data_IF_275401109323
#
_entry.id   IF_275401109323
#
_cell.length_a   1.000
_cell.length_b   1.000
_cell.length_c   1.000
_cell.angle_alpha   90.00
_cell.angle_beta   90.00
_cell.angle_gamma   90.00
#
_symmetry.space_group_name_H-M   'P 1'
#
loop_
_entity.id
_entity.type
_entity.pdbx_description
1 polymer ?
#
# COMPACT_ATOMS: atom_id res chain seq x y z
N UNK A 1 14.13 -31.26 8.23
CA UNK A 1 13.88 -30.43 6.78
C UNK A 1 12.43 -29.69 7.25
N UNK A 2 12.82 -28.02 7.51
CA UNK A 2 12.21 -26.93 7.67
C UNK A 2 11.36 -26.21 6.87
N UNK A 3 9.99 -26.41 6.60
CA UNK A 3 9.26 -26.42 5.74
C UNK A 3 9.49 -24.24 5.79
N UNK A 4 9.16 -23.88 4.55
CA UNK A 4 9.30 -22.56 4.41
C UNK A 4 8.22 -22.09 5.42
N UNK A 5 8.35 -20.80 5.60
CA UNK A 5 7.08 -20.38 6.09
C UNK A 5 5.91 -19.83 5.29
N UNK A 6 5.19 -20.75 4.65
CA UNK A 6 4.02 -20.38 4.02
C UNK A 6 3.20 -19.45 3.78
N UNK A 7 3.26 -19.17 4.94
CA UNK A 7 1.62 -17.88 5.42
C UNK A 7 2.04 -16.53 4.80
N UNK A 8 3.12 -16.48 4.69
CA UNK A 8 3.36 -14.69 3.78
C UNK A 8 2.64 -14.97 2.32
N UNK A 9 1.99 -13.20 1.70
CA UNK A 9 1.10 -13.63 0.81
C UNK A 9 2.42 -13.68 -0.44
N UNK A 10 2.08 -14.61 -1.68
CA UNK A 10 2.96 -14.79 -2.64
C UNK A 10 2.35 -13.79 -3.25
N UNK A 11 3.84 -13.51 -4.38
CA UNK A 11 3.64 -12.04 -4.86
C UNK A 11 2.62 -12.41 -6.11
N UNK A 12 1.79 -12.03 -6.08
CA UNK A 12 0.88 -11.41 -7.57
C UNK A 12 -0.82 -10.78 -7.25
N UNK A 13 -1.63 -11.18 -8.10
CA UNK A 13 -3.08 -10.49 -8.26
C UNK A 13 -4.05 -11.60 -8.10
N UNK A 14 -4.34 -10.82 -6.69
CA UNK A 14 -5.51 -12.39 -6.07
C UNK A 14 -7.17 -11.25 -6.42
N UNK A 15 -8.14 -12.16 -7.51
CA UNK A 15 -9.55 -11.90 -7.64
C UNK A 15 -10.04 -12.29 -5.87
N UNK A 16 -10.67 -11.58 -5.32
CA UNK A 16 -11.39 -11.61 -3.52
C UNK A 16 -12.57 -11.83 -3.95
N UNK A 17 -13.09 -11.33 -4.91
CA UNK A 17 -14.68 -11.24 -5.23
C UNK A 17 -15.05 -10.62 -6.44
N UNK A 18 -16.15 -10.66 -6.88
CA UNK A 18 -16.45 -10.01 -8.19
C UNK A 18 -15.82 -7.90 -8.28
N UNK A 19 -15.53 -8.00 -9.70
CA UNK A 19 -14.48 -6.24 -9.34
C UNK A 19 -13.94 -5.98 -8.23
N UNK A 20 -13.34 -6.86 -7.32
CA UNK A 20 -12.56 -6.47 -6.33
C UNK A 20 -10.96 -7.73 -6.31
N UNK A 21 -9.90 -6.85 -6.59
CA UNK A 21 -8.40 -7.44 -6.94
C UNK A 21 -8.10 -7.18 -5.88
N UNK A 22 -6.57 -7.88 -4.75
CA UNK A 22 -5.73 -7.40 -4.65
C UNK A 22 -4.49 -7.68 -4.71
N UNK A 23 -3.05 -7.06 -4.78
CA UNK A 23 -2.01 -6.80 -5.24
C UNK A 23 -0.95 -7.22 -3.69
N UNK A 24 -0.75 -8.41 -3.55
CA UNK A 24 0.25 -8.70 -2.87
C UNK A 24 1.72 -8.69 -2.73
N UNK A 25 2.24 -9.01 -1.88
CA UNK A 25 4.04 -9.02 -1.77
C UNK A 25 4.69 -8.11 -2.66
N UNK A 26 4.39 -7.11 -3.14
CA UNK A 26 5.01 -6.02 -3.72
C UNK A 26 5.51 -5.28 -2.58
N UNK A 27 5.10 -5.03 -1.47
CA UNK A 27 5.72 -4.50 -0.19
C UNK A 27 4.99 -5.06 1.07
N UNK A 28 5.56 -4.65 2.32
CA UNK A 28 5.05 -4.67 3.48
C UNK A 28 2.97 -4.91 3.73
N UNK A 29 2.79 -4.02 2.97
CA UNK A 29 1.01 -3.64 2.87
C UNK A 29 0.41 -4.62 1.87
N UNK A 30 -0.86 -4.26 1.32
CA UNK A 30 -1.61 -5.07 0.33
C UNK A 30 -1.95 -3.83 -0.35
N UNK A 31 -2.15 -3.52 -1.41
CA UNK A 31 -3.46 -2.66 -2.07
C UNK A 31 -4.60 -3.16 -2.89
N UNK A 32 -5.51 -2.74 -2.48
CA UNK A 32 -6.94 -3.16 -2.94
C UNK A 32 -7.65 -2.53 -4.25
N UNK A 33 -7.62 -3.64 -5.76
CA UNK A 33 -8.29 -2.37 -6.73
C UNK A 33 -9.61 -2.67 -7.00
N UNK A 34 -10.57 -2.08 -6.83
CA UNK A 34 -11.95 -2.38 -7.28
C UNK A 34 -12.11 -1.29 -8.33
N UNK A 35 -13.38 -2.24 -9.29
CA UNK A 35 -13.67 -1.78 -10.75
C UNK A 35 -14.67 -1.38 -10.57
N UNK A 36 -15.08 0.01 -10.86
CA UNK A 36 -16.41 1.20 -10.88
C UNK A 36 -16.39 1.15 -12.61
N UNK A 37 -18.01 2.15 -12.67
CA UNK A 37 -18.19 2.14 -14.27
C UNK A 37 -17.01 3.75 -14.32
N UNK A 38 -16.44 4.64 -13.70
CA UNK A 38 -16.13 5.27 -13.86
C UNK A 38 -14.36 5.48 -13.71
N UNK A 39 -13.85 4.45 -13.44
CA UNK A 39 -12.47 3.88 -13.71
C UNK A 39 -12.20 2.56 -12.17
N UNK A 40 -11.32 2.84 -11.79
CA UNK A 40 -10.56 2.18 -11.08
C UNK A 40 -10.13 2.83 -9.87
N UNK A 41 -10.97 2.02 -8.80
CA UNK A 41 -10.76 2.75 -7.32
C UNK A 41 -9.61 2.30 -6.44
N UNK A 42 -8.23 2.51 -6.11
CA UNK A 42 -7.66 1.86 -5.26
C UNK A 42 -7.36 2.46 -4.52
N UNK A 43 -7.68 1.58 -3.17
CA UNK A 43 -7.36 1.36 -1.63
C UNK A 43 -5.84 1.51 -1.20
N UNK A 44 -5.27 1.95 -0.43
CA UNK A 44 -3.99 1.68 0.21
C UNK A 44 -2.86 1.19 -0.94
N UNK A 45 -2.30 2.31 -1.41
CA UNK A 45 -1.31 2.13 -2.57
C UNK A 45 0.23 2.04 -2.18
N UNK A 46 0.35 1.28 -1.00
CA UNK A 46 1.41 0.85 -0.79
C UNK A 46 2.15 1.93 -0.21
N UNK A 47 3.71 1.75 0.22
CA UNK A 47 4.37 2.51 1.33
C UNK A 47 5.79 3.36 0.58
N UNK A 48 5.91 2.90 -1.02
CA UNK A 48 6.35 4.06 -1.37
C UNK A 48 6.02 4.24 -3.07
N UNK A 49 6.02 5.46 -3.36
CA UNK A 49 5.63 5.28 -5.22
C UNK A 49 6.80 4.59 -5.95
N UNK A 50 7.23 3.83 -5.85
CA UNK A 50 7.58 2.53 -6.57
C UNK A 50 6.96 1.42 -6.41
N UNK A 51 6.50 1.31 -5.04
CA UNK A 51 6.13 -0.35 -5.30
C UNK A 51 4.58 -0.11 -5.22
N UNK A 52 3.84 0.71 -5.28
CA UNK A 52 2.68 1.73 -5.68
C UNK A 52 2.79 1.20 -7.30
N UNK A 53 3.74 2.12 -8.13
CA UNK A 53 3.74 1.86 -9.30
C UNK A 53 3.80 1.18 -9.97
N UNK A 54 4.75 -0.27 -9.28
CA UNK A 54 5.24 -1.62 -9.48
C UNK A 54 3.88 -2.50 -9.63
N UNK A 55 3.13 -2.16 -8.68
CA UNK A 55 1.91 -3.19 -7.85
C UNK A 55 0.58 -2.54 -9.78
N UNK A 56 0.66 -1.29 -9.55
CA UNK A 56 -0.24 -1.21 -10.43
C UNK A 56 -0.08 -0.93 -11.78
N UNK A 57 1.40 -0.78 -12.30
CA UNK A 57 2.11 -1.66 -13.45
C UNK A 57 1.43 -2.89 -13.87
N UNK A 58 1.53 -3.51 -12.85
CA UNK A 58 1.76 -5.32 -13.00
C UNK A 58 0.00 -5.59 -13.13
N UNK A 59 -0.99 -4.76 -12.39
CA UNK A 59 -2.08 -5.12 -12.63
C UNK A 59 -2.84 -4.81 -13.63
N UNK A 60 -2.52 -3.63 -14.62
CA UNK A 60 -2.70 -2.82 -15.71
C UNK A 60 -2.17 -3.92 -16.92
N UNK A 61 -1.26 -4.41 -16.97
CA UNK A 61 -0.58 -5.45 -17.69
C UNK A 61 -0.91 -6.79 -17.89
N UNK A 62 -1.34 -7.30 -16.54
CA UNK A 62 -1.77 -8.80 -16.78
C UNK A 62 -2.94 -9.12 -16.58
N UNK A 63 -4.03 -8.47 -15.59
CA UNK A 63 -5.07 -8.49 -15.08
C UNK A 63 -6.04 -7.65 -15.87
N UNK A 64 -5.96 -6.84 -15.60
CA UNK A 64 -6.83 -5.29 -16.19
C UNK A 64 -7.57 -5.75 -17.79
N UNK A 65 -6.67 -5.95 -18.67
CA UNK A 65 -7.06 -6.02 -20.24
C UNK A 65 -8.14 -6.93 -20.30
N UNK A 66 -8.20 -8.46 -19.41
CA UNK A 66 -9.03 -9.66 -19.72
C UNK A 66 -10.47 -9.74 -18.27
N UNK A 67 -10.35 -8.06 -17.97
CA UNK A 67 -11.42 -7.82 -17.05
C UNK A 67 -12.53 -6.97 -17.96
N UNK A 68 -12.47 -6.55 -18.83
CA UNK A 68 -13.03 -5.44 -19.62
C UNK A 68 -13.58 -4.30 -18.53
N UNK A 69 -12.62 -3.93 -17.69
CA UNK A 69 -12.80 -2.77 -16.92
C UNK A 69 -12.43 -1.35 -17.75
N UNK A 70 -13.07 0.08 -17.44
CA UNK A 70 -11.80 0.88 -17.74
C UNK A 70 -10.73 1.04 -17.00
N UNK A 71 -9.55 1.05 -17.41
CA UNK A 71 -8.43 1.15 -16.74
C UNK A 71 -8.07 2.74 -16.10
N UNK A 72 -8.74 3.69 -16.24
CA UNK A 72 -8.55 4.81 -15.84
C UNK A 72 -8.50 5.00 -14.42
N UNK A 73 -7.41 5.31 -13.83
CA UNK A 73 -7.56 5.62 -12.25
C UNK A 73 -8.66 7.07 -11.61
N UNK A 74 -9.74 6.34 -11.51
CA UNK A 74 -10.68 7.74 -10.75
C UNK A 74 -10.45 7.97 -9.46
N UNK A 75 -10.06 7.25 -8.43
CA UNK A 75 -10.10 7.49 -7.11
C UNK A 75 -8.90 6.68 -6.16
N UNK A 76 -8.70 7.45 -5.10
CA UNK A 76 -7.67 6.99 -4.43
C UNK A 76 -7.90 6.87 -2.82
N UNK A 77 -8.40 5.60 -1.83
CA UNK A 77 -8.71 5.66 -0.77
C UNK A 77 -7.77 5.30 0.49
N UNK A 78 -7.08 6.07 1.32
CA UNK A 78 -6.39 5.76 2.02
C UNK A 78 -7.40 5.68 3.52
N UNK A 79 -6.92 4.01 4.02
CA UNK A 79 -8.05 3.68 5.11
C UNK A 79 -7.50 3.75 6.53
N UNK A 80 -6.60 4.18 6.67
CA UNK A 80 -5.32 4.64 8.12
C UNK A 80 -4.44 5.55 7.57
N UNK A 81 -4.49 6.17 8.46
CA UNK A 81 -2.80 7.26 8.32
C UNK A 81 -1.94 6.31 8.85
N UNK A 82 -0.91 5.70 7.85
CA UNK A 82 0.73 5.57 7.88
C UNK A 82 0.77 5.44 6.54
N UNK A 83 2.28 5.81 6.45
CA UNK A 83 3.08 6.53 5.68
C UNK A 83 2.52 7.59 4.58
N UNK A 84 3.45 8.45 4.65
CA UNK A 84 2.74 9.37 3.44
C UNK A 84 2.76 8.93 1.87
N UNK A 85 1.52 8.80 0.91
CA UNK A 85 1.32 8.54 -0.29
C UNK A 85 0.98 9.46 -0.97
N UNK A 86 2.25 10.00 -2.24
CA UNK A 86 1.79 11.21 -3.28
C UNK A 86 1.11 10.54 -4.30
N UNK A 87 0.25 10.93 -4.62
CA UNK A 87 -0.13 11.70 -5.81
C UNK A 87 -0.29 12.93 -6.37
N UNK A 88 -0.15 13.35 -7.35
CA UNK A 88 0.04 14.86 -8.14
C UNK A 88 -1.45 15.05 -8.24
N UNK A 89 -2.11 16.25 -7.99
CA UNK A 89 -2.96 17.05 -8.14
C UNK A 89 -3.79 16.95 -9.72
N UNK A 90 -4.72 16.32 -9.69
CA UNK A 90 -5.55 16.07 -11.07
C UNK A 90 -6.93 15.45 -10.90
N UNK A 91 -7.66 15.62 -11.84
CA UNK A 91 -9.03 15.14 -11.64
C UNK A 91 -9.41 13.86 -10.67
N UNK A 92 -8.29 13.38 -10.14
CA UNK A 92 -8.31 11.83 -9.42
C UNK A 92 -8.91 12.41 -7.94
N UNK A 93 -9.84 11.56 -7.20
CA UNK A 93 -10.34 11.72 -5.72
C UNK A 93 -9.61 11.13 -4.77
N UNK A 94 -9.23 11.85 -4.39
CA UNK A 94 -8.48 11.31 -3.15
C UNK A 94 -9.16 11.61 -1.67
N UNK A 95 -9.63 10.29 -1.45
CA UNK A 95 -10.49 10.17 0.02
C UNK A 95 -9.39 9.11 1.35
N UNK A 96 -10.01 10.04 2.54
CA UNK A 96 -9.58 9.59 3.37
C UNK A 96 -10.17 10.00 4.64
N UNK A 97 -9.79 9.23 5.90
CA UNK A 97 -10.82 9.69 7.37
C UNK A 97 -10.55 10.63 7.99
N UNK A 98 -10.88 11.84 8.80
CA UNK A 98 -11.08 12.80 9.26
C UNK A 98 -9.58 12.73 10.09
N UNK A 99 -9.64 13.84 9.93
CA UNK A 99 -7.71 14.04 10.68
C UNK A 99 -6.75 13.74 9.97
N UNK A 100 -7.10 12.99 8.84
CA UNK A 100 -5.56 12.00 8.29
C UNK A 100 -4.01 12.61 8.44
N UNK A 101 -4.32 14.03 7.63
CA UNK A 101 -3.36 14.60 7.75
C UNK A 101 -2.84 14.95 8.78
N UNK A 102 -3.21 15.38 10.13
CA UNK A 102 -2.57 15.84 11.28
C UNK A 102 -2.24 14.08 11.37
N UNK A 103 -2.86 13.19 11.55
CA UNK A 103 -2.32 12.12 12.58
C UNK A 103 -0.85 11.22 11.78
N UNK A 104 -1.08 11.56 10.24
CA UNK A 104 0.11 11.03 9.75
C UNK A 104 1.21 11.66 9.89
N UNK A 105 0.97 13.13 9.56
CA UNK A 105 2.44 14.27 9.88
C UNK A 105 2.74 13.98 11.82
N UNK A 106 1.17 13.60 12.54
CA UNK A 106 2.24 14.02 13.63
C UNK A 106 2.82 12.85 14.29
N UNK A 107 2.72 10.99 14.01
CA UNK A 107 3.32 10.39 14.05
C UNK A 107 4.43 10.05 13.64
N UNK A 108 4.76 10.79 12.40
CA UNK A 108 6.33 10.66 12.17
C UNK A 108 6.89 12.20 12.39
N UNK A 109 6.38 12.81 12.83
CA UNK A 109 7.25 14.23 13.13
C UNK A 109 7.62 14.74 14.21
N UNK A 110 7.21 13.84 15.64
CA UNK A 110 7.52 14.19 16.90
C UNK A 110 8.72 13.19 17.32
N UNK A 111 8.97 11.58 16.26
CA UNK A 111 9.50 10.55 17.24
C UNK A 111 10.46 9.91 15.92
N UNK A 112 10.70 10.16 14.55
CA UNK A 112 10.86 9.56 13.47
C UNK A 112 12.63 8.68 14.04
N UNK A 113 12.92 9.60 14.11
CA UNK A 113 14.78 9.25 14.89
C UNK A 113 14.07 7.94 15.84
N UNK A 114 14.25 8.10 16.87
CA UNK A 114 13.66 6.77 17.94
C UNK A 114 12.83 6.15 17.26
N UNK A 115 12.15 6.27 16.61
CA UNK A 115 11.02 5.15 15.98
C UNK A 115 11.85 4.64 14.53
N UNK A 116 12.79 5.45 14.12
CA UNK A 116 13.34 4.78 12.57
C UNK A 116 14.20 3.54 13.08
N UNK A 117 15.12 4.36 14.52
CA UNK A 117 16.04 3.27 14.97
C UNK A 117 15.65 2.22 15.08
N UNK A 118 14.78 1.72 15.89
CA UNK A 118 13.64 0.99 16.19
C UNK A 118 13.30 -0.67 15.40
N UNK A 119 12.45 0.74 14.39
CA UNK A 119 12.29 0.19 13.17
C UNK A 119 13.09 -0.81 12.23
N UNK A 120 14.00 -0.15 12.42
CA UNK A 120 15.43 -1.39 11.44
C UNK A 120 15.94 -2.96 12.32
N UNK A 121 15.68 -2.61 13.84
CA UNK A 121 15.85 -3.59 14.72
C UNK A 121 14.59 -4.59 13.74
N UNK A 122 13.27 -4.04 14.31
CA UNK A 122 12.20 -4.91 14.33
C UNK A 122 11.83 -5.54 12.54
N UNK A 123 12.08 -5.08 11.86
CA UNK A 123 12.25 -5.19 10.15
C UNK A 123 13.68 -5.84 9.71
N UNK A 124 14.62 -5.80 10.71
CA UNK A 124 16.19 -6.30 10.45
C UNK A 124 16.38 -5.87 8.65
N UNK A 125 16.33 -4.71 8.55
CA UNK A 125 16.95 -3.96 7.57
C UNK A 125 18.33 -3.58 7.37
N UNK A 126 18.84 -3.92 8.11
CA UNK A 126 20.46 -3.79 8.42
C UNK A 126 20.75 -5.49 8.13
N UNK A 127 20.34 -6.63 8.03
CA UNK A 127 20.46 -7.86 8.12
C UNK A 127 20.34 -8.17 6.39
N UNK A 128 21.73 -8.97 6.37
CA UNK A 128 21.41 -9.75 4.69
C UNK A 128 20.10 -10.55 4.67
N UNK A 129 19.99 -10.56 3.73
CA UNK A 129 18.69 -11.75 2.96
C UNK A 129 19.54 -12.99 3.01
N UNK A 130 19.23 -13.97 4.15
CA UNK A 130 19.86 -15.43 3.87
C UNK A 130 19.15 -16.18 5.14
N UNK A 131 18.87 -17.43 4.79
CA UNK A 131 18.79 -18.66 6.04
C UNK A 131 18.94 -18.39 7.40
N UNK A 132 19.99 -17.39 7.75
CA UNK A 132 20.63 -17.33 9.20
C UNK A 132 20.06 -15.97 9.71
N UNK A 133 19.35 -14.79 8.64
CA UNK A 133 19.29 -13.64 9.03
C UNK A 133 18.08 -13.12 8.77
N UNK A 134 17.95 -12.20 7.73
CA UNK A 134 16.40 -11.34 7.28
C UNK A 134 16.16 -12.35 6.24
N UNK A 135 14.69 -12.95 6.85
CA UNK A 135 14.02 -13.78 5.99
C UNK A 135 12.83 -13.05 5.48
N UNK A 136 12.23 -12.93 6.91
CA UNK A 136 10.21 -11.72 6.38
C UNK A 136 10.29 -10.91 7.54
N UNK A 137 8.62 -9.86 7.22
CA UNK A 137 8.76 -9.53 8.50
C UNK A 137 7.37 -9.88 8.91
N UNK A 138 7.32 -11.04 8.95
CA UNK A 138 6.10 -11.52 9.54
C UNK A 138 4.84 -11.45 8.76
N UNK A 139 4.38 -10.35 8.74
CA UNK A 139 3.04 -9.66 7.81
C UNK A 139 2.93 -9.94 6.73
N UNK A 140 4.54 -9.60 6.01
CA UNK A 140 4.55 -9.80 5.01
C UNK A 140 6.38 -9.75 4.66
N UNK A 141 6.97 -9.47 3.19
CA UNK A 141 8.21 -9.25 2.84
C UNK A 141 8.48 -8.46 3.76
N UNK A 142 9.58 -7.31 3.56
CA UNK A 142 10.26 -6.29 4.30
C UNK A 142 9.15 -5.10 3.96
N UNK A 143 9.33 -4.06 5.09
CA UNK A 143 8.88 -2.76 3.94
C UNK A 143 9.80 -2.06 2.76
N UNK A 144 9.28 -1.50 1.99
CA UNK A 144 10.32 -1.12 1.07
C UNK A 144 11.08 0.16 1.31
N UNK A 145 12.08 0.38 0.92
CA UNK A 145 13.31 1.24 1.12
C UNK A 145 13.48 2.35 0.19
N UNK A 146 11.95 2.95 -0.10
CA UNK A 146 12.20 4.32 -1.20
C UNK A 146 11.58 5.22 -0.57
N UNK A 147 11.53 6.37 -1.36
CA UNK A 147 10.82 7.55 -1.13
C UNK A 147 9.21 7.11 -0.68
N UNK A 148 9.40 7.63 0.58
CA UNK A 148 7.97 8.34 1.19
C UNK A 148 7.54 9.49 0.92
N UNK A 149 6.41 10.31 0.26
CA UNK A 149 5.75 11.51 0.13
C UNK A 149 4.71 11.64 0.31
N UNK A 150 4.17 12.95 0.83
CA UNK A 150 2.41 13.28 0.57
C UNK A 150 1.56 13.51 -0.18
N UNK A 151 0.52 13.39 -0.11
CA UNK A 151 -0.76 13.93 -1.10
C UNK A 151 -2.25 14.47 -0.28
N UNK A 152 -2.24 16.06 -0.29
CA UNK A 152 -3.77 16.49 0.39
C UNK A 152 -5.18 15.45 -0.33
N UNK A 153 -5.80 15.21 0.95
CA UNK A 153 -6.81 14.86 0.59
C UNK A 153 -7.66 15.92 0.02
N UNK A 154 -8.89 15.07 -0.83
CA UNK A 154 -9.60 15.88 -1.71
C UNK A 154 -11.40 15.22 -0.97
N UNK A 155 -11.28 14.60 0.22
CA UNK A 155 -12.80 14.65 0.58
C UNK A 155 -12.40 13.56 1.73
N UNK A 156 -12.28 14.12 2.95
CA UNK A 156 -12.58 13.18 4.35
C UNK A 156 -13.77 12.72 4.67
N UNK A 157 -14.01 11.62 5.18
CA UNK A 157 -14.92 10.77 5.96
C UNK A 157 -14.91 11.25 7.40
N UNK A 158 -16.36 12.02 7.77
CA UNK A 158 -16.18 13.07 8.81
C UNK A 158 -17.16 11.79 9.77
N UNK A 159 -18.47 11.13 9.10
CA UNK A 159 -19.21 10.53 9.89
C UNK A 159 -19.12 9.13 9.69
N UNK A 160 -19.33 8.48 10.87
CA UNK A 160 -19.30 7.08 10.98
C UNK A 160 -20.87 6.54 9.92
N UNK A 161 -20.98 5.19 9.65
CA UNK A 161 -22.27 4.71 9.30
C UNK A 161 -22.52 3.92 10.07
N UNK A 162 -23.28 4.08 10.73
CA UNK A 162 -24.06 3.16 11.72
C UNK A 162 -25.10 2.25 10.76
#
# INVERSE_FOLDING_TARGET
>A
MMFPVQTVPILGAYKVMDKVYQIRGFDLAVTTIIKAPEGLVVFDPLGTKVSAKEAFDFYLKEVGPNTGANLTLAAVVCTHSQDEITWSKGNIQVVAPLNFAEEALSENYMVIGNMGRRAWWQFGNLLPANENARIQAGLSFTQSNSLVTYAEDTLEITMDIY
#
